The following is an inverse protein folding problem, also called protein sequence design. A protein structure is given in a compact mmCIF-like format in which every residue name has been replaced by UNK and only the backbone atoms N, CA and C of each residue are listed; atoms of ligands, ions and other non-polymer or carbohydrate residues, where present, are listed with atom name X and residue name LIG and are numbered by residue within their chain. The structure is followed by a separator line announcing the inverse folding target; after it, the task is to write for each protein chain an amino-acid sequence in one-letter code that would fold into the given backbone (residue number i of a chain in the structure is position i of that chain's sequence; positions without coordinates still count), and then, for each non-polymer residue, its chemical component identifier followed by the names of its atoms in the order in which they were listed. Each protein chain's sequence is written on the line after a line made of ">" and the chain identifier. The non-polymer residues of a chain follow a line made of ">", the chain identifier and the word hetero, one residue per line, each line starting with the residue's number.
data_IF_183487997912
#
_entry.id   IF_183487997912
#
_cell.length_a   1.000
_cell.length_b   1.000
_cell.length_c   1.000
_cell.angle_alpha   90.00
_cell.angle_beta   90.00
_cell.angle_gamma   90.00
#
_symmetry.space_group_name_H-M   'P 1'
#
loop_
_entity.id
_entity.type
_entity.pdbx_description
1 polymer ?
#
# COMPACT_ATOMS: atom_id res chain seq x y z
N UNK A 1 -20.51 -14.19 -7.01
CA UNK A 1 -21.78 -14.64 -7.22
C UNK A 1 -22.23 -15.87 -8.23
N UNK A 2 -23.23 -16.23 -8.03
CA UNK A 2 -23.78 -16.78 -9.66
C UNK A 2 -24.05 -15.79 -10.86
N UNK A 3 -24.19 -15.45 -12.02
CA UNK A 3 -24.18 -14.14 -12.75
C UNK A 3 -25.74 -13.49 -12.34
N UNK A 4 -26.65 -14.36 -11.94
CA UNK A 4 -28.11 -13.96 -11.69
C UNK A 4 -27.96 -13.35 -10.30
N UNK A 5 -27.65 -13.95 -9.70
CA UNK A 5 -27.34 -13.12 -8.21
C UNK A 5 -26.44 -11.46 -8.28
N UNK A 6 -24.86 -11.61 -9.11
CA UNK A 6 -24.85 -10.51 -9.26
C UNK A 6 -25.40 -9.38 -10.14
N UNK A 7 -25.96 -9.87 -11.15
CA UNK A 7 -27.36 -8.73 -11.88
C UNK A 7 -28.09 -8.39 -11.22
N UNK A 8 -28.69 -9.02 -9.97
CA UNK A 8 -29.52 -8.20 -9.07
C UNK A 8 -29.25 -7.68 -7.92
N UNK A 9 -27.92 -7.65 -7.80
CA UNK A 9 -26.80 -7.16 -6.55
C UNK A 9 -26.08 -5.92 -7.22
N UNK A 10 -26.06 -5.67 -8.57
CA UNK A 10 -24.51 -4.47 -9.39
C UNK A 10 -25.23 -3.58 -8.89
N UNK A 11 -26.62 -3.16 -9.04
CA UNK A 11 -27.18 -1.88 -9.36
C UNK A 11 -27.17 -0.91 -7.40
N UNK A 12 -27.43 -1.67 -7.25
CA UNK A 12 -27.10 -1.29 -5.57
C UNK A 12 -25.98 -1.34 -5.25
N UNK A 13 -24.79 -1.72 -5.56
CA UNK A 13 -23.28 -1.55 -5.53
C UNK A 13 -22.84 -0.50 -6.50
N UNK A 14 -23.45 -0.08 -7.28
CA UNK A 14 -23.42 0.73 -8.26
C UNK A 14 -23.81 2.33 -7.67
N UNK A 15 -24.51 2.47 -6.76
CA UNK A 15 -25.23 3.56 -5.86
C UNK A 15 -23.97 4.04 -5.23
N UNK A 16 -22.46 3.47 -4.55
CA UNK A 16 -21.87 4.18 -3.81
C UNK A 16 -20.40 3.75 -4.98
N UNK A 17 -20.15 2.70 -5.39
CA UNK A 17 -19.22 2.05 -6.37
C UNK A 17 -18.81 3.03 -7.36
N UNK A 18 -17.67 3.42 -8.25
CA UNK A 18 -17.49 3.97 -9.63
C UNK A 18 -17.55 2.18 -10.51
N UNK A 19 -16.72 1.46 -10.09
CA UNK A 19 -16.38 0.52 -10.73
C UNK A 19 -17.01 -0.79 -9.89
N UNK A 20 -17.97 -1.89 -10.76
CA UNK A 20 -19.10 -2.80 -10.01
C UNK A 20 -18.27 -3.86 -10.60
N UNK A 21 -17.51 -5.25 -10.65
CA UNK A 21 -16.84 -6.19 -11.87
C UNK A 21 -17.13 -7.60 -10.91
N UNK A 22 -17.90 -8.39 -11.85
CA UNK A 22 -17.97 -10.24 -11.22
C UNK A 22 -16.50 -10.62 -11.84
N UNK A 23 -15.73 -10.81 -10.46
CA UNK A 23 -14.81 -11.61 -10.53
C UNK A 23 -14.82 -13.09 -10.88
N UNK A 24 -15.89 -13.39 -10.88
CA UNK A 24 -16.29 -14.95 -11.06
C UNK A 24 -16.57 -15.84 -10.05
N UNK A 25 -17.06 -17.10 -9.62
CA UNK A 25 -17.10 -17.68 -8.42
C UNK A 25 -17.19 -17.35 -7.55
N UNK A 26 -17.60 -17.77 -6.37
CA UNK A 26 -17.25 -17.39 -4.29
C UNK A 26 -16.37 -17.11 -4.16
N UNK A 27 -15.73 -16.36 -3.57
CA UNK A 27 -14.35 -16.70 -3.02
C UNK A 27 -12.95 -15.61 -4.25
N UNK A 28 -13.72 -15.47 -5.33
CA UNK A 28 -12.94 -14.98 -6.48
C UNK A 28 -12.25 -12.66 -6.16
N UNK A 29 -13.77 -12.44 -5.46
CA UNK A 29 -13.69 -11.31 -4.96
C UNK A 29 -12.89 -11.02 -3.89
N UNK A 30 -12.74 -11.98 -3.31
CA UNK A 30 -11.75 -11.74 -2.23
C UNK A 30 -10.33 -11.52 -2.24
N UNK A 31 -9.99 -12.82 -2.87
CA UNK A 31 -8.81 -12.91 -3.78
C UNK A 31 -8.21 -12.10 -4.73
N UNK A 32 -8.76 -11.10 -5.38
CA UNK A 32 -8.50 -9.75 -6.12
C UNK A 32 -8.63 -9.00 -5.08
N UNK A 33 -9.22 -8.76 -4.24
CA UNK A 33 -8.82 -7.58 -3.23
C UNK A 33 -7.51 -8.50 -2.33
N UNK A 34 -7.34 -9.08 -2.32
CA UNK A 34 -6.18 -9.51 -1.70
C UNK A 34 -4.76 -9.18 -2.82
N UNK A 35 -4.93 -9.52 -4.20
CA UNK A 35 -3.90 -9.30 -5.13
C UNK A 35 -4.06 -7.31 -5.12
N UNK A 36 -4.95 -7.02 -5.31
CA UNK A 36 -5.18 -4.99 -5.19
C UNK A 36 -4.44 -4.80 -4.22
N UNK A 37 -4.51 -5.54 -2.79
CA UNK A 37 -4.21 -4.77 -1.40
C UNK A 37 -2.81 -5.23 -1.61
N UNK A 38 -2.28 -6.00 -1.80
CA UNK A 38 -0.43 -6.01 -2.41
C UNK A 38 -0.11 -5.03 -2.99
N UNK A 39 -0.58 -4.88 -4.11
CA UNK A 39 -0.12 -4.06 -5.61
C UNK A 39 -0.04 -2.40 -4.54
N UNK A 40 -1.23 -2.32 -3.89
CA UNK A 40 -1.71 -1.08 -2.97
C UNK A 40 -0.51 -1.03 -2.10
N UNK A 41 -0.19 -1.82 -1.42
CA UNK A 41 0.63 -1.59 -0.10
C UNK A 41 2.14 -1.66 -0.48
N UNK A 42 1.97 -2.76 -1.34
CA UNK A 42 3.46 -2.62 -1.62
C UNK A 42 4.20 -1.49 -2.41
N UNK A 43 3.52 -1.02 -3.31
CA UNK A 43 3.48 0.23 -4.29
C UNK A 43 4.09 1.29 -3.12
N UNK A 44 2.92 1.62 -1.96
CA UNK A 44 3.08 2.23 -0.91
C UNK A 44 3.99 2.45 -0.01
N UNK A 45 4.88 0.94 0.07
CA UNK A 45 5.86 0.84 1.00
C UNK A 45 7.25 0.97 0.51
N UNK A 46 7.18 1.16 -1.10
CA UNK A 46 8.41 1.02 -1.79
C UNK A 46 8.46 2.82 -2.07
N UNK A 47 7.61 3.14 -2.61
CA UNK A 47 7.03 4.64 -2.37
C UNK A 47 8.26 5.30 -0.55
N UNK A 48 7.90 5.32 0.42
CA UNK A 48 8.03 5.76 1.51
C UNK A 48 9.60 5.40 1.78
N UNK A 49 9.76 3.79 1.54
CA UNK A 49 11.48 3.68 1.62
C UNK A 49 12.23 4.74 0.32
N UNK A 50 11.91 4.49 -1.14
CA UNK A 50 12.39 5.37 -2.16
C UNK A 50 12.68 6.38 -1.85
N UNK A 51 11.95 7.58 -1.18
CA UNK A 51 11.87 8.79 -0.95
C UNK A 51 12.33 9.06 0.63
N UNK A 52 12.20 7.97 1.89
CA UNK A 52 12.54 8.10 3.12
C UNK A 52 14.62 8.14 2.39
N UNK A 53 15.11 7.39 1.53
CA UNK A 53 16.54 7.24 1.19
C UNK A 53 16.55 8.59 0.35
N UNK A 54 15.89 9.25 -1.04
CA UNK A 54 16.06 10.14 -1.75
C UNK A 54 16.22 11.40 -0.60
N UNK A 55 15.59 11.57 0.79
CA UNK A 55 15.89 12.34 2.17
C UNK A 55 17.78 12.53 2.39
N UNK A 56 17.74 11.06 2.47
CA UNK A 56 19.50 10.76 2.90
C UNK A 56 20.19 10.97 1.74
N UNK A 57 20.20 11.13 0.93
CA UNK A 57 20.71 11.33 -0.38
C UNK A 57 20.67 12.96 -0.69
N UNK A 58 20.37 13.94 0.21
CA UNK A 58 19.99 15.03 -0.27
C UNK A 58 19.15 15.73 -1.68
N UNK A 59 18.43 14.86 -1.82
CA UNK A 59 17.34 15.24 -3.23
C UNK A 59 16.11 15.67 -3.03
N UNK A 60 15.92 16.53 -4.19
CA UNK A 60 14.80 17.12 -4.37
C UNK A 60 13.46 16.22 -4.46
N UNK A 61 12.74 16.44 -3.48
CA UNK A 61 11.43 15.56 -3.94
C UNK A 61 10.98 15.82 -4.81
N UNK A 62 10.51 17.20 -5.11
CA UNK A 62 9.45 17.58 -6.08
C UNK A 62 9.90 17.27 -7.55
N UNK A 63 11.79 17.61 -7.54
CA UNK A 63 12.39 17.04 -9.18
C UNK A 63 11.96 15.71 -9.09
N UNK A 64 12.50 15.00 -8.32
CA UNK A 64 12.75 13.31 -8.48
C UNK A 64 10.82 12.58 -8.42
N UNK A 65 9.79 13.23 -7.73
CA UNK A 65 8.52 13.48 -8.10
C UNK A 65 8.02 13.64 -9.63
N UNK A 66 8.57 14.88 -10.44
CA UNK A 66 8.30 15.52 -11.66
C UNK A 66 9.01 13.93 -12.69
N UNK A 67 10.32 13.53 -12.21
CA UNK A 67 10.76 12.80 -13.52
C UNK A 67 10.04 11.09 -13.09
N UNK A 68 9.29 10.61 -11.92
CA UNK A 68 9.02 9.40 -11.62
C UNK A 68 7.54 9.81 -12.37
N UNK A 69 6.66 10.55 -12.47
CA UNK A 69 5.23 10.93 -12.74
C UNK A 69 5.94 10.86 -14.82
N UNK A 70 6.65 10.84 -15.32
CA UNK A 70 7.27 11.09 -16.63
C UNK A 70 7.15 9.47 -16.84
N UNK A 71 7.28 8.51 -16.22
CA UNK A 71 7.94 6.98 -16.46
C UNK A 71 7.40 5.93 -15.87
N UNK A 72 7.93 4.46 -15.97
CA UNK A 72 7.12 3.30 -15.44
C UNK A 72 6.90 3.21 -14.12
N UNK A 73 8.11 4.66 -12.86
CA UNK A 73 7.62 4.38 -11.56
C UNK A 73 6.62 5.26 -10.95
N UNK A 74 5.37 5.91 -12.22
CA UNK A 74 4.04 6.46 -11.69
C UNK A 74 3.45 5.45 -11.35
N UNK A 75 2.98 5.47 -9.78
CA UNK A 75 1.68 4.59 -9.59
C UNK A 75 0.41 5.70 -8.97
N UNK A 76 -0.48 5.10 -8.40
CA UNK A 76 -1.30 5.62 -7.88
C UNK A 76 -1.31 5.79 -6.30
N UNK A 77 -0.17 5.06 -5.69
CA UNK A 77 0.45 5.02 -4.16
C UNK A 77 0.99 6.44 -4.37
N UNK A 78 2.30 6.36 -5.21
CA UNK A 78 3.01 7.71 -5.59
C UNK A 78 2.50 8.97 -5.25
N UNK A 79 1.09 9.21 -6.46
CA UNK A 79 0.08 10.54 -6.62
C UNK A 79 -0.25 10.93 -5.46
N UNK A 80 -0.58 9.57 -4.36
CA UNK A 80 -1.39 10.17 -3.18
C UNK A 80 -0.27 10.80 -2.58
N UNK A 81 0.88 10.07 -2.10
CA UNK A 81 1.82 10.16 -0.92
C UNK A 81 2.19 11.16 -1.02
N UNK A 82 3.15 11.68 -2.76
CA UNK A 82 4.04 12.58 -2.58
C UNK A 82 3.76 13.84 -2.62
N UNK A 83 2.59 14.34 -3.27
CA UNK A 83 1.99 15.87 -3.24
C UNK A 83 1.71 16.25 -1.57
N UNK A 84 1.08 15.93 -1.01
CA UNK A 84 1.03 15.85 0.22
C UNK A 84 2.37 16.27 1.25
N UNK A 85 3.43 15.12 0.88
CA UNK A 85 3.85 15.03 1.68
C UNK A 85 5.16 15.58 1.28
N UNK A 86 5.43 16.77 0.15
CA UNK A 86 5.83 17.75 -0.38
C UNK A 86 6.00 18.98 0.40
N UNK A 87 4.61 19.23 0.53
CA UNK A 87 3.50 19.96 1.57
C UNK A 87 4.00 20.42 3.00
N UNK A 88 4.29 19.16 3.53
CA UNK A 88 4.78 18.73 5.09
C UNK A 88 4.18 18.10 5.27
N UNK A 89 2.42 17.74 4.71
CA UNK A 89 1.34 16.62 5.18
C UNK A 89 1.75 15.34 4.76
N UNK A 90 2.12 14.89 5.66
CA UNK A 90 2.44 13.33 5.77
C UNK A 90 1.50 12.14 6.38
N UNK A 91 -0.05 12.89 6.28
CA UNK A 91 -1.36 11.97 7.16
C UNK A 91 -2.41 11.81 5.58
N UNK A 92 -1.89 12.19 4.92
CA UNK A 92 -2.76 11.76 3.50
C UNK A 92 -3.47 10.37 2.71
N UNK A 93 -2.29 9.74 3.23
CA UNK A 93 -2.80 8.58 2.78
C UNK A 93 -2.58 7.70 3.84
N UNK A 94 -4.49 7.01 3.85
CA UNK A 94 -4.70 6.71 5.12
C UNK A 94 -5.12 4.99 4.75
N UNK A 95 -4.03 5.23 5.11
CA UNK A 95 -3.34 3.34 5.20
C UNK A 95 -2.93 2.87 6.70
N UNK A 96 -3.42 2.42 7.73
CA UNK A 96 -2.69 2.15 9.07
C UNK A 96 -1.51 0.95 8.81
N UNK A 97 -0.41 1.19 9.45
CA UNK A 97 0.13 0.28 9.45
C UNK A 97 -0.30 -1.78 10.08
N UNK A 98 -0.98 -0.78 10.93
CA UNK A 98 -1.76 -2.23 11.45
C UNK A 98 -2.33 -3.06 10.03
N UNK A 99 -3.49 -1.86 9.53
CA UNK A 99 -4.24 -2.74 8.32
C UNK A 99 -3.39 -2.86 7.52
N UNK A 100 -2.28 -2.25 7.01
CA UNK A 100 -1.63 -2.53 5.85
C UNK A 100 -1.19 -3.96 6.60
N UNK A 101 -0.16 -4.46 7.50
CA UNK A 101 0.09 -5.65 8.42
C UNK A 101 -1.07 -6.55 7.81
N UNK A 102 -1.45 -6.62 8.26
CA UNK A 102 -3.01 -7.85 8.65
C UNK A 102 -3.31 -7.82 6.88
N UNK A 103 -3.19 -7.15 6.09
CA UNK A 103 -3.89 -7.75 4.80
C UNK A 103 -3.16 -8.07 4.08
N UNK A 104 -1.45 -7.49 4.15
CA UNK A 104 -0.14 -8.42 3.86
C UNK A 104 -0.53 -9.83 4.43
N UNK A 105 -0.46 -10.04 5.25
CA UNK A 105 -0.70 -11.20 6.36
C UNK A 105 -1.72 -12.46 5.65
N UNK A 106 -3.50 -11.63 5.18
CA UNK A 106 -3.88 -12.26 4.54
C UNK A 106 -3.63 -12.85 3.30
N UNK A 107 -2.76 -12.09 2.43
CA UNK A 107 -2.33 -12.42 0.90
C UNK A 107 -1.14 -13.47 1.59
N UNK A 108 -0.80 -13.50 2.39
CA UNK A 108 0.87 -14.19 2.69
C UNK A 108 -0.05 -15.92 2.71
N UNK A 109 -0.98 -15.82 3.56
CA UNK A 109 -1.66 -17.21 4.14
C UNK A 109 -2.43 -17.71 2.78
N UNK A 110 -3.18 -16.88 1.65
CA UNK A 110 -3.36 -17.66 0.64
C UNK A 110 -2.44 -17.46 -0.54
N UNK A 111 -1.46 -17.30 -0.42
CA UNK A 111 -0.10 -17.71 -1.30
C UNK A 111 0.36 -19.27 -0.38
N UNK A 112 0.40 -19.15 0.45
CA UNK A 112 0.83 -20.53 1.25
C UNK A 112 -0.20 -21.88 1.28
N UNK A 113 -1.27 -21.35 1.26
CA UNK A 113 -2.87 -22.66 1.00
C UNK A 113 -2.43 -22.94 -0.32
N UNK A 114 -2.36 -21.97 -1.36
CA UNK A 114 -1.82 -22.70 -2.90
C UNK A 114 -0.68 -22.91 -3.26
N UNK A 115 0.53 -23.25 -2.04
CA UNK A 115 1.34 -23.76 -2.50
C UNK A 115 2.40 -22.54 -3.53
N UNK A 116 2.35 -21.13 -3.52
CA UNK A 116 3.07 -20.30 -3.73
C UNK A 116 4.04 -19.93 -2.84
N UNK A 117 5.00 -19.89 -3.61
CA UNK A 117 6.19 -18.42 -3.31
C UNK A 117 5.57 -17.09 -3.59
N UNK A 118 5.76 -16.65 -1.64
CA UNK A 118 5.02 -14.63 -2.43
C UNK A 118 6.91 -14.35 -1.47
N UNK A 119 7.93 -13.91 -2.41
CA UNK A 119 8.72 -13.36 -1.78
C UNK A 119 8.52 -12.12 -1.59
N UNK A 120 8.33 -11.50 -2.61
CA UNK A 120 7.79 -9.59 -2.15
C UNK A 120 6.98 -9.36 -1.57
N UNK A 121 5.92 -10.45 -1.33
CA UNK A 121 4.58 -10.08 -0.26
C UNK A 121 5.64 -9.66 1.29
N UNK A 122 6.56 -10.93 1.41
CA UNK A 122 7.32 -11.86 2.59
C UNK A 122 8.25 -10.43 2.93
N UNK A 123 8.66 -9.54 2.17
CA UNK A 123 9.68 -8.67 2.02
C UNK A 123 8.80 -7.40 2.71
N UNK A 124 7.73 -7.11 1.95
CA UNK A 124 6.55 -6.01 2.32
C UNK A 124 6.05 -6.23 3.65
N UNK A 125 6.00 -7.61 3.89
CA UNK A 125 5.46 -7.79 5.71
C UNK A 125 6.90 -7.60 6.41
N UNK A 126 7.54 -8.01 6.78
CA UNK A 126 8.86 -7.53 7.39
C UNK A 126 8.81 -6.14 7.41
N UNK A 127 9.13 -5.15 6.52
CA UNK A 127 9.08 -3.35 6.50
C UNK A 127 7.62 -3.46 7.42
N UNK A 128 6.70 -3.92 7.27
CA UNK A 128 5.41 -3.38 8.05
C UNK A 128 5.73 -3.53 9.42
N UNK A 129 6.05 -5.29 9.79
CA UNK A 129 6.66 -5.49 10.96
C UNK A 129 7.42 -4.65 11.94
N UNK A 130 8.60 -4.20 11.24
CA UNK A 130 9.39 -3.56 11.61
C UNK A 130 9.04 -2.09 12.10
N UNK A 131 8.06 -1.14 11.33
CA UNK A 131 7.63 0.00 11.06
C UNK A 131 6.75 0.11 12.16
N UNK A 132 6.00 -0.98 12.55
CA UNK A 132 4.75 -1.63 13.56
C UNK A 132 5.25 -1.75 14.65
N UNK A 133 6.39 -2.29 15.13
CA UNK A 133 7.27 -2.45 16.22
C UNK A 133 7.59 -0.95 17.09
N UNK A 134 8.32 -0.25 15.72
CA UNK A 134 8.76 1.50 16.32
C UNK A 134 7.59 2.50 16.73
N UNK A 135 6.54 2.30 15.78
CA UNK A 135 5.80 3.32 15.97
C UNK A 135 4.34 3.06 16.25
N UNK A 136 3.96 1.97 15.98
CA UNK A 136 2.53 1.58 16.69
C UNK A 136 1.37 1.27 15.78
N UNK A 137 0.86 0.75 15.78
CA UNK A 137 0.10 0.36 14.82
C UNK A 137 -1.35 1.21 14.03
N UNK A 138 -1.42 2.55 14.69
CA UNK A 138 -2.81 3.48 14.32
C UNK A 138 -1.67 4.92 13.39
N UNK A 139 -0.28 4.48 13.02
CA UNK A 139 0.34 5.18 12.17
C UNK A 139 -0.02 4.81 10.78
N UNK A 140 0.30 6.41 10.19
CA UNK A 140 -0.61 6.15 8.74
C UNK A 140 1.07 5.97 7.78
N UNK A 141 0.45 4.65 7.10
CA UNK A 141 1.56 4.45 6.41
C UNK A 141 3.31 5.17 5.60
N UNK A 142 2.34 6.19 5.61
CA UNK A 142 2.37 7.85 4.83
C UNK A 142 3.41 8.16 5.50
N UNK A 143 3.31 8.09 7.13
CA UNK A 143 3.39 9.21 7.76
C UNK A 143 5.21 8.25 8.23
N UNK A 144 5.69 8.04 8.27
CA UNK A 144 6.95 7.15 7.73
C UNK A 144 7.72 8.62 7.43
N UNK A 145 7.21 8.92 5.94
CA UNK A 145 8.02 9.70 5.16
C UNK A 145 8.35 11.42 6.37
N UNK A 146 7.58 11.43 7.40
CA UNK A 146 7.58 12.44 8.25
C UNK A 146 8.90 12.52 9.17
N UNK A 147 9.93 13.37 8.78
CA UNK A 147 11.10 14.14 10.12
C UNK A 147 11.23 13.94 11.06
N UNK A 148 9.93 13.92 11.82
CA UNK A 148 9.86 14.30 13.00
C UNK A 148 9.51 12.58 13.75
N UNK A 149 9.27 11.68 12.93
CA UNK A 149 9.35 10.30 13.59
C UNK A 149 10.39 9.23 12.93
N UNK A 150 11.51 9.58 12.76
CA UNK A 150 13.07 9.06 12.82
C UNK A 150 13.44 8.98 13.98
N UNK A 151 13.43 7.97 14.72
CA UNK A 151 14.38 6.90 15.85
C UNK A 151 15.77 7.64 15.21
N UNK A 152 16.51 8.08 15.73
CA UNK A 152 18.08 8.35 16.10
C UNK A 152 18.71 7.01 15.60
N UNK A 153 19.80 7.18 14.33
CA UNK A 153 20.18 5.67 13.67
C UNK A 153 20.75 5.13 14.85
N UNK A 154 20.56 3.67 14.47
CA UNK A 154 21.14 2.07 15.55
C UNK A 154 22.73 2.86 15.71
N UNK A 155 23.09 2.72 16.63
CA UNK A 155 24.37 3.18 17.16
C UNK A 155 25.44 1.82 16.23
N UNK A 156 26.30 2.08 15.40
CA UNK A 156 27.12 1.66 14.29
C UNK A 156 27.60 0.84 15.17
#
# INVERSE_FOLDING_TARGET
>A
ASPEVFAEIAPVAACYSRIVEHMGPVGSGHRAKLLNNLLAIGQAALVVEAYGQARDLDLDWERLYRVNMGGAARSGSLERILPPAIAGDYRGYLFSLANARKDIGYYLAEADAKGREAGLGAAVRQFLDEALARHGGELMLSELLDPARRSAPAPR
#
